data_IF_783846534107
#
_entry.id   IF_783846534107
#
_cell.length_a   1.000
_cell.length_b   1.000
_cell.length_c   1.000
_cell.angle_alpha   90.00
_cell.angle_beta   90.00
_cell.angle_gamma   90.00
#
_symmetry.space_group_name_H-M   'P 1'
#
loop_
_entity.id
_entity.type
_entity.pdbx_description
1 polymer ?
#
# COMPACT_ATOMS: atom_id res chain seq x y z
N UNK A 1 3.66 20.30 -34.56
CA UNK A 1 4.59 21.07 -33.76
C UNK A 1 3.97 22.61 -33.50
N UNK A 2 2.60 22.84 -32.77
CA UNK A 2 1.95 23.70 -32.40
C UNK A 2 2.29 24.18 -31.00
N UNK A 3 2.41 26.04 -31.08
CA UNK A 3 2.96 26.18 -29.97
C UNK A 3 2.27 27.16 -29.29
N UNK A 4 0.97 26.50 -28.29
CA UNK A 4 0.39 27.76 -28.29
C UNK A 4 0.51 28.43 -26.87
N UNK A 5 0.43 29.76 -27.29
CA UNK A 5 1.36 31.13 -26.48
C UNK A 5 -0.17 31.18 -25.55
N UNK A 6 0.45 30.98 -23.61
CA UNK A 6 0.01 31.03 -22.74
C UNK A 6 0.63 32.30 -21.79
N UNK A 7 -0.20 33.18 -22.03
CA UNK A 7 -0.06 34.46 -21.56
C UNK A 7 -1.15 35.70 -21.88
N UNK A 8 -1.46 36.26 -20.79
CA UNK A 8 -2.75 36.70 -20.35
C UNK A 8 -4.19 35.83 -20.55
N UNK A 9 -4.38 35.43 -18.64
CA UNK A 9 -4.78 35.35 -17.80
C UNK A 9 -5.09 36.04 -16.52
N UNK A 10 -4.61 37.17 -16.04
CA UNK A 10 -4.34 37.39 -14.61
C UNK A 10 -5.01 39.07 -14.86
N UNK A 11 -6.20 38.80 -14.48
CA UNK A 11 -7.11 40.00 -13.81
C UNK A 11 -8.16 39.50 -13.65
N UNK A 12 -8.60 40.15 -12.58
CA UNK A 12 -9.83 39.99 -11.60
C UNK A 12 -10.13 39.09 -10.88
N UNK A 13 -9.62 39.02 -9.25
CA UNK A 13 -10.49 38.72 -7.95
C UNK A 13 -11.23 39.81 -7.70
N UNK A 14 -12.93 39.31 -7.33
CA UNK A 14 -13.60 40.24 -6.97
C UNK A 14 -13.05 40.13 -5.61
N UNK A 15 -13.04 41.60 -4.36
CA UNK A 15 -12.97 42.25 -3.61
C UNK A 15 -14.17 41.23 -2.62
N UNK A 16 -14.19 40.12 -1.78
CA UNK A 16 -15.41 39.67 -0.52
C UNK A 16 -15.37 40.92 0.33
N UNK A 17 -15.90 42.61 0.22
CA UNK A 17 -16.23 43.08 1.23
C UNK A 17 -17.06 42.68 2.53
N UNK A 18 -16.40 42.05 3.71
CA UNK A 18 -16.60 41.42 5.06
C UNK A 18 -17.97 42.61 5.56
N UNK A 19 -18.94 42.69 5.12
CA UNK A 19 -20.14 43.17 6.01
C UNK A 19 -20.75 42.72 7.22
N UNK A 20 -20.46 42.81 8.17
CA UNK A 20 -21.22 42.59 9.72
C UNK A 20 -22.52 43.32 10.08
N UNK A 21 -24.00 42.69 10.19
CA UNK A 21 -24.78 43.21 10.32
C UNK A 21 -25.73 42.59 11.23
N UNK A 22 -25.93 42.43 12.64
CA UNK A 22 -27.02 41.93 13.38
C UNK A 22 -28.00 41.68 13.34
N UNK A 23 -28.52 40.63 13.83
CA UNK A 23 -30.24 40.64 14.42
C UNK A 23 -31.34 39.48 13.53
N UNK A 24 -31.62 38.71 13.93
CA UNK A 24 -32.89 38.77 14.85
C UNK A 24 -33.33 37.05 15.22
N UNK A 25 -33.68 36.44 16.66
CA UNK A 25 -34.30 35.72 17.02
C UNK A 25 -35.19 35.15 16.51
N UNK A 26 -35.44 34.16 15.74
CA UNK A 26 -36.59 33.11 15.71
C UNK A 26 -36.39 32.31 16.59
N UNK A 27 -36.45 32.03 18.00
CA UNK A 27 -36.54 30.86 18.43
C UNK A 27 -37.52 29.56 18.25
N UNK A 28 -36.77 28.73 17.68
CA UNK A 28 -37.43 27.38 17.21
C UNK A 28 -37.14 26.78 17.70
N UNK A 29 -37.94 26.17 19.04
CA UNK A 29 -37.58 24.97 19.90
C UNK A 29 -38.05 23.80 19.36
N UNK A 30 -36.62 22.96 18.64
CA UNK A 30 -37.10 21.47 18.55
C UNK A 30 -35.78 20.71 18.09
N UNK A 31 -34.22 21.31 18.34
CA UNK A 31 -33.17 20.59 18.45
C UNK A 31 -33.10 20.12 19.96
N UNK A 32 -33.34 18.43 19.94
CA UNK A 32 -33.00 17.70 21.35
C UNK A 32 -33.06 16.40 21.67
N UNK A 33 -33.22 15.93 20.59
CA UNK A 33 -33.94 14.50 20.48
C UNK A 33 -33.07 13.79 18.97
N UNK A 34 -32.77 14.25 17.84
CA UNK A 34 -31.95 13.75 17.07
C UNK A 34 -30.27 13.77 16.78
N UNK A 35 -29.57 14.27 17.58
CA UNK A 35 -28.38 14.72 17.70
C UNK A 35 -27.49 13.58 19.07
N UNK A 36 -28.43 12.91 19.31
CA UNK A 36 -27.95 11.77 20.50
C UNK A 36 -27.76 10.67 19.85
N UNK A 37 -28.88 10.17 18.52
CA UNK A 37 -29.34 8.61 18.16
C UNK A 37 -27.96 8.44 17.55
N UNK A 38 -27.41 9.31 16.42
CA UNK A 38 -25.98 8.92 15.63
C UNK A 38 -24.58 8.75 16.92
N UNK A 39 -24.50 9.30 18.04
CA UNK A 39 -23.09 8.65 18.41
C UNK A 39 -23.63 7.44 19.26
N UNK A 40 -24.85 7.30 19.55
CA UNK A 40 -24.99 5.86 20.27
C UNK A 40 -24.61 4.61 19.37
N UNK A 41 -24.92 5.21 17.91
CA UNK A 41 -24.91 4.09 16.68
C UNK A 41 -23.55 3.86 16.33
N UNK A 42 -22.60 4.48 16.14
CA UNK A 42 -21.27 4.98 16.41
C UNK A 42 -20.34 3.77 16.78
N UNK A 43 -20.80 4.57 18.29
CA UNK A 43 -19.92 3.67 19.42
C UNK A 43 -20.82 2.12 19.22
N UNK A 44 -21.84 1.65 18.73
CA UNK A 44 -22.47 0.35 19.04
C UNK A 44 -21.54 -0.57 17.55
N UNK A 45 -21.47 0.05 16.62
CA UNK A 45 -20.71 -0.36 15.37
C UNK A 45 -19.14 -0.55 15.65
N UNK A 46 -18.87 0.28 16.45
CA UNK A 46 -16.99 0.28 16.64
C UNK A 46 -17.04 -0.94 17.18
N UNK A 47 -17.70 -1.22 18.60
CA UNK A 47 -17.68 -2.60 19.40
C UNK A 47 -18.14 -3.68 18.79
N UNK A 48 -19.11 -4.01 17.68
CA UNK A 48 -20.06 -4.62 17.20
C UNK A 48 -18.78 -5.19 16.30
N UNK A 49 -18.10 -4.30 15.01
CA UNK A 49 -16.75 -4.68 14.43
C UNK A 49 -15.69 -5.14 15.59
N UNK A 50 -15.08 -4.85 16.94
CA UNK A 50 -14.34 -4.99 17.91
C UNK A 50 -14.51 -6.27 17.74
N UNK A 51 -15.57 -6.73 18.40
CA UNK A 51 -15.80 -8.17 18.65
C UNK A 51 -15.23 -9.34 17.41
N UNK A 52 -16.54 -9.23 16.54
CA UNK A 52 -15.91 -10.33 15.15
C UNK A 52 -14.52 -10.42 14.88
N UNK A 53 -13.67 -9.70 15.17
CA UNK A 53 -12.40 -9.79 14.79
C UNK A 53 -11.21 -10.59 16.36
N UNK A 54 -11.61 -10.38 17.58
CA UNK A 54 -11.34 -11.08 18.67
C UNK A 54 -11.89 -12.52 18.52
N UNK A 55 -12.92 -12.80 17.87
CA UNK A 55 -13.52 -14.83 18.20
C UNK A 55 -12.73 -15.44 17.57
N UNK A 56 -11.82 -15.38 16.30
CA UNK A 56 -11.64 -16.26 15.91
C UNK A 56 -9.59 -16.44 15.02
N UNK A 57 -9.06 -17.07 16.27
CA UNK A 57 -7.75 -17.69 16.26
C UNK A 57 -6.81 -17.60 18.03
N UNK A 58 -7.90 -19.09 18.44
CA UNK A 58 -6.74 -19.67 19.48
C UNK A 58 -7.50 -20.97 18.71
N UNK A 59 -6.89 -21.28 17.80
CA UNK A 59 -6.57 -23.26 16.99
C UNK A 59 -5.61 -22.97 18.31
N UNK A 60 -6.02 -24.33 19.15
CA UNK A 60 -4.88 -24.74 20.04
C UNK A 60 -4.86 -25.93 18.73
N UNK A 61 -3.21 -25.92 18.26
CA UNK A 61 -3.07 -26.92 17.96
C UNK A 61 -2.50 -28.03 18.89
N UNK A 62 -3.31 -29.01 18.86
CA UNK A 62 -3.43 -30.45 19.97
C UNK A 62 -1.87 -30.96 19.48
N UNK A 63 -1.04 -31.07 20.84
CA UNK A 63 0.00 -31.93 20.40
C UNK A 63 -0.29 -33.59 20.79
N UNK A 64 -0.07 -34.20 19.49
CA UNK A 64 -0.21 -35.53 20.06
C UNK A 64 1.05 -36.27 20.45
N UNK A 65 0.78 -36.69 21.80
CA UNK A 65 2.01 -37.21 22.74
C UNK A 65 2.28 -38.27 22.39
N UNK A 66 3.86 -38.49 21.15
CA UNK A 66 4.38 -39.67 20.67
C UNK A 66 5.58 -39.61 21.39
N UNK A 67 5.79 -40.43 22.34
CA UNK A 67 6.65 -40.94 23.31
C UNK A 67 7.31 -41.79 22.27
N UNK A 68 8.66 -41.45 21.40
CA UNK A 68 9.30 -42.46 20.29
C UNK A 68 10.50 -42.28 20.68
N UNK A 69 11.56 -42.78 21.01
CA UNK A 69 12.98 -43.38 21.74
C UNK A 69 13.64 -42.46 21.02
N UNK A 70 15.00 -42.29 21.01
CA UNK A 70 16.18 -41.41 20.54
C UNK A 70 16.96 -41.85 19.51
N UNK A 71 16.45 -42.19 18.47
CA UNK A 71 17.52 -41.81 17.02
C UNK A 71 18.91 -41.31 16.85
N UNK A 72 20.01 -42.16 17.44
CA UNK A 72 21.25 -41.52 17.18
C UNK A 72 21.32 -41.03 16.04
N UNK A 73 21.97 -39.56 16.02
CA UNK A 73 22.67 -38.82 14.72
C UNK A 73 22.34 -39.18 13.33
N UNK A 74 21.52 -37.88 12.85
CA UNK A 74 22.20 -37.38 11.78
C UNK A 74 21.79 -35.95 11.11
N UNK A 75 22.47 -34.60 11.25
CA UNK A 75 22.91 -34.12 10.32
C UNK A 75 21.47 -32.92 10.75
N UNK A 76 21.50 -31.74 11.28
CA UNK A 76 21.28 -30.10 11.32
C UNK A 76 20.79 -29.87 10.12
N UNK A 77 19.89 -29.25 9.22
CA UNK A 77 19.81 -28.98 8.31
C UNK A 77 20.20 -27.84 8.32
N UNK A 78 21.45 -27.46 7.49
CA UNK A 78 22.32 -25.99 7.33
C UNK A 78 21.74 -25.13 6.11
N UNK A 79 20.62 -24.78 6.10
CA UNK A 79 19.49 -24.14 5.09
C UNK A 79 19.43 -23.10 5.20
N UNK A 80 19.70 -22.24 6.68
CA UNK A 80 18.85 -20.75 6.63
C UNK A 80 20.27 -20.00 5.75
N UNK A 81 21.39 -19.85 5.96
CA UNK A 81 22.51 -18.97 5.50
C UNK A 81 21.91 -18.71 3.80
N UNK A 82 21.92 -19.89 3.11
CA UNK A 82 21.86 -19.80 1.27
C UNK A 82 19.80 -19.18 1.41
N UNK A 83 19.16 -18.91 2.18
CA UNK A 83 17.74 -18.53 1.75
C UNK A 83 17.87 -17.47 1.99
N UNK A 84 18.76 -16.84 2.89
CA UNK A 84 18.54 -14.96 3.34
C UNK A 84 19.76 -14.51 2.36
N UNK A 85 21.13 -15.46 1.85
CA UNK A 85 21.93 -14.52 0.89
C UNK A 85 20.95 -14.22 -0.24
N UNK A 86 20.07 -15.09 -0.82
CA UNK A 86 19.50 -15.47 -1.77
C UNK A 86 17.98 -14.11 -2.00
N UNK A 87 17.51 -14.20 -0.86
CA UNK A 87 16.50 -13.01 -0.01
C UNK A 87 17.38 -12.01 -0.46
N UNK A 88 18.84 -11.09 0.18
CA UNK A 88 19.48 -10.52 0.05
C UNK A 88 19.76 -9.97 -1.13
N UNK A 89 20.10 -10.91 -2.19
CA UNK A 89 20.61 -10.61 -3.18
C UNK A 89 19.42 -10.13 -4.16
N UNK A 90 18.40 -10.83 -3.67
CA UNK A 90 17.08 -10.26 -4.58
C UNK A 90 16.47 -9.14 -3.88
N UNK A 91 16.64 -8.90 -2.86
CA UNK A 91 16.58 -7.45 -2.57
C UNK A 91 16.87 -6.02 -2.69
N UNK A 92 18.31 -6.62 -2.99
CA UNK A 92 19.40 -5.46 -3.47
C UNK A 92 18.83 -4.81 -4.51
N UNK A 93 18.27 -6.00 -5.59
CA UNK A 93 18.14 -5.88 -6.98
C UNK A 93 16.51 -5.09 -7.22
N UNK A 94 15.44 -5.73 -6.27
CA UNK A 94 14.00 -5.01 -6.79
C UNK A 94 14.17 -4.07 -5.52
N UNK A 95 14.74 -3.63 -4.62
CA UNK A 95 14.39 -2.32 -3.85
C UNK A 95 14.44 -0.83 -4.12
N UNK A 96 15.15 -0.68 -5.18
CA UNK A 96 14.19 0.41 -5.95
C UNK A 96 13.46 0.57 -6.62
N UNK A 97 12.48 -0.26 -7.35
CA UNK A 97 11.45 -0.61 -7.47
C UNK A 97 10.35 -0.80 -6.83
N UNK A 98 10.80 -1.42 -5.31
CA UNK A 98 9.81 -1.24 -4.65
C UNK A 98 9.47 0.00 -3.95
N UNK A 99 9.99 0.89 -3.97
CA UNK A 99 10.22 1.97 -3.19
C UNK A 99 9.65 2.91 -4.54
N UNK A 100 9.76 2.63 -5.73
CA UNK A 100 8.98 3.79 -6.39
C UNK A 100 7.91 3.14 -6.86
N UNK A 101 7.27 2.54 -6.12
CA UNK A 101 5.71 2.05 -6.22
C UNK A 101 4.80 3.08 -5.66
N UNK A 102 5.01 3.57 -4.61
CA UNK A 102 4.58 4.70 -3.74
C UNK A 102 4.44 5.87 -4.43
N UNK A 103 5.66 6.10 -4.86
CA UNK A 103 5.58 7.63 -5.70
C UNK A 103 4.91 7.44 -7.22
N UNK A 104 4.13 6.42 -7.78
CA UNK A 104 3.55 6.18 -8.79
C UNK A 104 2.08 7.07 -8.13
N UNK A 105 1.79 6.52 -6.98
CA UNK A 105 0.35 6.98 -5.99
C UNK A 105 0.13 8.86 -6.10
N UNK A 106 1.83 9.54 -5.87
CA UNK A 106 1.70 10.87 -5.62
C UNK A 106 1.78 11.33 -6.83
N UNK A 107 2.37 10.89 -8.14
CA UNK A 107 2.56 11.31 -9.30
C UNK A 107 1.39 11.53 -9.87
N UNK A 108 0.34 10.59 -9.81
CA UNK A 108 -0.80 10.64 -10.17
C UNK A 108 -1.63 11.60 -9.36
N UNK A 109 -1.52 12.01 -8.50
CA UNK A 109 -2.43 12.55 -7.33
C UNK A 109 -1.46 14.05 -8.04
N UNK A 110 -0.73 14.36 -8.20
CA UNK A 110 -0.02 15.70 -8.15
C UNK A 110 -0.36 15.76 -9.87
N UNK A 111 -0.52 15.27 -10.85
CA UNK A 111 -0.77 15.18 -12.21
C UNK A 111 -2.43 16.03 -12.08
N UNK A 112 -3.11 14.62 -11.59
CA UNK A 112 -4.61 15.16 -11.41
C UNK A 112 -4.59 16.60 -10.45
N UNK A 113 -4.30 17.01 -9.35
CA UNK A 113 -4.09 18.23 -9.24
C UNK A 113 -4.18 19.60 -10.10
N UNK A 114 -3.16 19.24 -11.44
CA UNK A 114 -2.97 19.84 -11.83
C UNK A 114 -3.69 20.00 -13.30
N UNK A 115 -4.64 18.93 -13.17
CA UNK A 115 -5.34 18.21 -14.39
C UNK A 115 -4.47 17.89 -15.64
N UNK A 116 -3.86 17.66 -15.50
CA UNK A 116 -2.41 17.16 -16.39
C UNK A 116 -2.91 15.49 -17.07
N UNK A 117 -3.67 15.48 -17.57
CA UNK A 117 -3.85 14.26 -18.30
C UNK A 117 -3.24 13.46 -18.86
N UNK A 118 -1.82 14.11 -19.61
CA UNK A 118 -0.23 13.24 -19.94
C UNK A 118 0.23 13.06 -18.75
N UNK A 119 0.79 13.71 -17.70
CA UNK A 119 1.15 13.21 -16.57
C UNK A 119 0.54 12.25 -15.61
N UNK A 120 -1.01 11.96 -15.71
CA UNK A 120 -2.03 10.38 -15.24
C UNK A 120 -1.42 9.35 -15.99
N UNK A 121 -1.50 9.37 -17.10
CA UNK A 121 -1.02 8.58 -17.97
C UNK A 121 0.36 8.05 -18.02
N UNK A 122 1.30 9.06 -17.99
CA UNK A 122 2.67 8.73 -18.13
C UNK A 122 3.29 8.21 -16.54
N UNK A 123 2.32 8.56 -15.74
CA UNK A 123 2.53 8.09 -14.01
C UNK A 123 1.85 6.24 -14.24
N UNK A 124 0.58 6.27 -14.81
CA UNK A 124 0.54 4.53 -15.04
C UNK A 124 0.68 3.58 -15.63
N UNK A 125 1.31 4.50 -16.99
CA UNK A 125 2.27 3.29 -17.71
C UNK A 125 3.69 2.84 -17.02
N UNK A 126 4.49 4.12 -16.18
CA UNK A 126 5.52 4.06 -15.80
C UNK A 126 5.24 2.68 -14.26
N UNK A 127 4.16 2.99 -13.72
CA UNK A 127 3.34 1.83 -12.65
C UNK A 127 3.60 0.89 -12.93
N UNK A 128 2.77 0.36 -14.55
CA UNK A 128 2.60 -1.20 -14.68
C UNK A 128 4.27 -1.65 -15.13
N UNK A 129 5.09 -0.64 -16.09
CA UNK A 129 6.58 -1.07 -16.02
C UNK A 129 7.60 -1.57 -14.73
N UNK A 130 7.06 -0.87 -13.62
CA UNK A 130 7.55 -1.46 -12.36
C UNK A 130 7.01 -2.36 -11.46
N UNK A 131 5.61 -2.71 -12.11
CA UNK A 131 4.97 -4.05 -11.29
C UNK A 131 5.63 -5.70 -12.33
N UNK A 132 5.53 -4.70 -13.75
CA UNK A 132 6.58 -6.20 -14.47
C UNK A 132 7.58 -6.34 -13.87
N UNK A 133 8.42 -5.30 -13.45
CA UNK A 133 9.99 -5.47 -13.27
C UNK A 133 10.29 -6.16 -12.02
N UNK A 134 9.34 -5.95 -11.47
CA UNK A 134 9.22 -6.59 -9.51
C UNK A 134 8.84 -8.55 -9.84
N UNK A 135 7.37 -8.32 -10.63
CA UNK A 135 7.27 -9.77 -10.37
C UNK A 135 8.13 -10.59 -11.47
N UNK A 136 9.07 -9.95 -12.22
CA UNK A 136 9.72 -11.03 -13.44
C UNK A 136 10.84 -11.61 -12.56
N UNK A 137 10.87 -10.84 -11.18
CA UNK A 137 11.82 -11.38 -10.48
C UNK A 137 11.71 -11.80 -8.88
N UNK A 138 10.77 -12.39 -8.87
CA UNK A 138 10.22 -12.70 -7.75
C UNK A 138 11.32 -13.39 -7.13
N UNK A 139 11.41 -13.73 -5.31
CA UNK A 139 12.52 -14.75 -4.64
C UNK A 139 12.34 -16.00 -4.67
N UNK A 140 12.69 -16.84 -4.37
CA UNK A 140 12.52 -18.02 -4.56
C UNK A 140 13.24 -18.97 -3.55
N UNK A 141 13.28 -20.01 -2.68
CA UNK A 141 11.81 -20.01 -2.24
C UNK A 141 10.82 -19.53 -1.17
N UNK A 142 10.19 -18.67 -1.20
CA UNK A 142 9.94 -18.27 -0.13
C UNK A 142 8.57 -17.58 -0.38
N UNK A 143 7.37 -18.43 0.36
CA UNK A 143 5.89 -18.54 -0.14
C UNK A 143 5.20 -17.40 0.62
N UNK A 144 5.88 -17.31 1.75
CA UNK A 144 4.80 -15.90 2.76
C UNK A 144 5.05 -14.93 1.88
N UNK A 145 6.58 -14.38 1.92
CA UNK A 145 6.65 -13.32 0.96
C UNK A 145 6.31 -12.99 -0.22
N UNK A 146 6.28 -14.56 -1.29
CA UNK A 146 5.95 -14.48 -2.71
C UNK A 146 4.47 -14.13 -2.68
N UNK A 147 3.80 -14.60 -1.71
CA UNK A 147 2.27 -14.66 -1.65
C UNK A 147 1.65 -13.27 -1.27
N UNK A 148 2.65 -12.40 -0.46
CA UNK A 148 2.12 -11.38 -0.07
C UNK A 148 2.53 -10.01 -1.18
N UNK A 149 3.67 -9.87 -1.55
CA UNK A 149 4.25 -9.56 -2.94
C UNK A 149 3.17 -10.07 -3.82
N UNK A 150 2.64 -11.04 -4.88
CA UNK A 150 1.78 -11.17 -5.32
C UNK A 150 0.50 -10.35 -5.36
N UNK A 151 0.12 -10.81 -4.13
CA UNK A 151 -0.95 -9.80 -3.72
C UNK A 151 -0.90 -8.44 -3.71
N UNK A 152 -0.04 -7.84 -3.69
CA UNK A 152 0.50 -6.56 -3.08
C UNK A 152 0.46 -5.98 -5.15
N UNK A 153 1.40 -6.69 -5.86
CA UNK A 153 1.17 -6.25 -6.80
C UNK A 153 -0.12 -6.47 -8.38
N UNK A 154 -0.83 -7.49 -7.77
CA UNK A 154 -2.17 -7.38 -8.56
C UNK A 154 -2.54 -6.17 -8.05
N UNK A 155 -3.43 -6.00 -6.92
CA UNK A 155 -3.53 -4.30 -6.54
C UNK A 155 -3.03 -3.58 -7.31
N UNK A 156 -1.75 -3.36 -7.11
CA UNK A 156 -1.33 -2.29 -8.26
C UNK A 156 -1.73 -2.53 -9.43
N UNK A 157 -1.67 -3.65 -10.18
CA UNK A 157 -1.37 -3.72 -11.87
C UNK A 157 -3.55 -3.49 -11.89
N UNK A 158 -4.35 -3.85 -11.43
CA UNK A 158 -5.88 -3.35 -11.05
C UNK A 158 -6.00 -2.15 -11.26
N UNK A 159 -5.27 -1.49 -10.14
CA UNK A 159 -5.53 0.53 -9.92
C UNK A 159 -4.90 0.85 -11.51
N UNK A 160 -3.82 0.43 -11.64
CA UNK A 160 -3.24 1.38 -12.58
C UNK A 160 -3.67 0.69 -14.63
N UNK A 161 -4.50 -0.22 -14.58
CA UNK A 161 -5.19 -0.73 -15.52
C UNK A 161 -6.43 0.35 -15.57
N UNK A 162 -7.14 0.22 -14.21
CA UNK A 162 -8.10 1.19 -14.30
C UNK A 162 -8.27 2.66 -13.88
N UNK A 163 -6.75 3.24 -13.73
CA UNK A 163 -6.19 4.26 -13.88
C UNK A 163 -6.17 4.72 -15.53
N UNK A 164 -5.47 4.19 -16.23
CA UNK A 164 -5.14 4.40 -17.91
C UNK A 164 -6.91 3.87 -18.87
N UNK A 165 -7.51 2.71 -18.30
CA UNK A 165 -9.08 2.71 -18.63
C UNK A 165 -9.76 4.07 -18.38
N UNK A 166 -10.03 4.80 -17.15
CA UNK A 166 -10.57 5.72 -16.61
C UNK A 166 -9.98 6.76 -17.04
N UNK A 167 -8.91 7.50 -17.50
CA UNK A 167 -8.10 8.58 -18.66
C UNK A 167 -8.30 8.46 -19.94
N UNK A 168 -8.32 6.87 -20.37
CA UNK A 168 -8.74 7.32 -22.18
C UNK A 168 -9.81 7.54 -22.29
N UNK A 169 -11.02 7.00 -21.41
CA UNK A 169 -12.68 7.07 -21.43
C UNK A 169 -13.04 8.50 -20.75
N UNK A 170 -12.13 8.94 -20.17
CA UNK A 170 -12.70 10.31 -19.56
C UNK A 170 -13.77 10.41 -18.25
N UNK A 171 -13.60 9.04 -17.64
CA UNK A 171 -14.13 8.18 -16.75
C UNK A 171 -13.63 8.60 -15.11
N UNK A 172 -14.08 9.14 -14.76
CA UNK A 172 -13.41 9.98 -13.06
C UNK A 172 -14.14 8.69 -12.25
N UNK A 173 -15.16 8.10 -12.04
CA UNK A 173 -15.05 6.79 -11.68
C UNK A 173 -14.17 5.69 -12.02
N UNK A 174 -13.38 5.40 -12.83
CA UNK A 174 -12.25 4.57 -13.30
C UNK A 174 -10.77 5.28 -12.27
N UNK A 175 -11.16 6.65 -12.36
CA UNK A 175 -9.68 7.13 -11.83
C UNK A 175 -9.68 6.64 -10.62
N UNK A 176 -11.25 7.17 -9.39
CA UNK A 176 -11.23 6.94 -8.30
C UNK A 176 -11.04 5.27 -7.61
N UNK A 177 -11.40 4.53 -8.86
CA UNK A 177 -11.28 3.17 -8.50
C UNK A 177 -9.94 2.68 -8.33
N UNK A 178 -9.06 3.12 -9.64
CA UNK A 178 -7.80 3.33 -9.42
C UNK A 178 -7.20 3.63 -7.98
N UNK A 179 -7.59 4.94 -7.42
CA UNK A 179 -6.85 5.66 -6.58
C UNK A 179 -7.28 4.54 -5.18
N UNK A 180 -8.49 3.19 -4.86
CA UNK A 180 -8.69 2.90 -3.74
C UNK A 180 -7.72 1.57 -4.02
N UNK A 181 -7.36 1.24 -4.96
CA UNK A 181 -6.33 -0.03 -5.48
C UNK A 181 -5.07 0.15 -4.89
N UNK A 182 -4.79 1.51 -5.57
CA UNK A 182 -3.48 1.96 -5.34
C UNK A 182 -2.63 2.18 -4.20
N UNK A 183 -3.93 2.93 -3.38
CA UNK A 183 -3.86 3.12 -1.69
C UNK A 183 -3.72 1.94 -1.00
N UNK A 184 -4.70 0.56 -0.96
CA UNK A 184 -4.05 -0.50 -0.71
C UNK A 184 -3.01 -1.18 -0.89
N UNK A 185 -2.58 -1.38 -2.23
CA UNK A 185 -1.47 -1.86 -2.31
C UNK A 185 -0.46 -1.19 -1.87
N UNK A 186 -0.25 0.14 -1.88
CA UNK A 186 0.49 0.84 -0.99
C UNK A 186 0.95 0.55 0.77
N UNK A 187 -0.45 0.32 0.94
CA UNK A 187 -0.79 -0.19 2.27
C UNK A 187 -0.09 -1.60 2.69
N UNK A 188 0.01 -2.31 1.61
CA UNK A 188 -0.13 -3.93 2.07
C UNK A 188 1.43 -4.04 1.50
N UNK A 189 2.11 -3.07 0.94
CA UNK A 189 3.93 -2.71 0.69
C UNK A 189 4.39 -2.53 2.05
N UNK A 190 3.90 -2.06 3.27
CA UNK A 190 4.45 -2.15 4.29
C UNK A 190 4.68 -3.22 4.78
N UNK A 191 3.69 -4.32 4.31
CA UNK A 191 3.50 -5.68 5.12
C UNK A 191 4.39 -6.28 4.49
N UNK A 192 4.61 -6.58 3.55
CA UNK A 192 5.82 -7.37 2.67
C UNK A 192 6.99 -6.97 2.95
N UNK A 193 7.55 -5.38 3.41
CA UNK A 193 8.61 -4.42 3.97
C UNK A 193 9.01 -5.22 4.87
N UNK A 194 7.90 -5.80 6.30
CA UNK A 194 7.81 -6.11 7.66
C UNK A 194 8.17 -7.53 7.39
N UNK A 195 7.84 -8.54 6.53
CA UNK A 195 8.09 -9.53 6.24
C UNK A 195 9.71 -9.94 5.78
N UNK A 196 10.30 -8.98 5.01
CA UNK A 196 11.62 -8.69 4.23
C UNK A 196 12.54 -8.59 5.33
N UNK A 197 12.48 -7.39 6.51
CA UNK A 197 12.65 -7.08 7.53
C UNK A 197 12.93 -8.52 8.72
N UNK A 198 11.64 -8.70 8.85
CA UNK A 198 11.59 -10.40 9.89
C UNK A 198 12.78 -11.38 9.27
N UNK A 199 12.72 -11.57 7.73
CA UNK A 199 13.90 -13.04 7.29
C UNK A 199 14.97 -12.23 7.34
N UNK A 200 15.55 -11.09 6.99
CA UNK A 200 16.86 -10.59 7.16
C UNK A 200 17.50 -10.43 8.31
N UNK A 201 17.39 -10.98 9.25
CA UNK A 201 18.00 -10.26 10.72
C UNK A 201 19.43 -10.35 10.89
N UNK A 202 19.69 -11.16 10.56
CA UNK A 202 21.32 -11.88 10.71
C UNK A 202 22.37 -12.11 9.79
N UNK A 203 22.39 -11.43 8.58
CA UNK A 203 23.77 -10.89 7.24
C UNK A 203 24.09 -9.90 8.11
N UNK A 204 25.14 -10.37 9.54
CA UNK A 204 26.23 -9.99 9.70
C UNK A 204 27.72 -11.00 8.12
N UNK A 205 27.82 -9.98 7.58
CA UNK A 205 29.08 -10.78 6.88
C UNK A 205 30.23 -11.09 6.96
N UNK A 206 30.13 -12.72 7.35
CA UNK A 206 31.40 -13.20 8.13
C UNK A 206 32.66 -12.74 7.77
N UNK A 207 33.29 -12.19 8.17
CA UNK A 207 34.78 -11.51 7.91
C UNK A 207 35.54 -12.50 8.51
N UNK A 208 35.32 -13.77 8.74
CA UNK A 208 36.18 -14.89 9.49
C UNK A 208 37.09 -15.17 8.44
N UNK A 209 36.31 -15.26 6.66
CA UNK A 209 37.78 -16.29 6.17
C UNK A 209 39.00 -15.04 5.29
N UNK A 210 39.15 -14.01 5.71
CA UNK A 210 40.47 -13.47 5.97
C UNK A 210 41.36 -14.16 6.49
N UNK A 211 42.05 -15.33 5.82
CA UNK A 211 43.05 -16.38 6.10
C UNK A 211 44.30 -14.83 5.98
N UNK A 212 44.81 -14.26 7.06
CA UNK A 212 46.18 -13.66 7.00
C UNK A 212 47.25 -14.51 6.81
N UNK A 213 47.45 -14.69 5.25
CA UNK A 213 49.14 -15.27 4.94
C UNK A 213 49.88 -14.41 5.38
#
# INVERSE_FOLDING_TARGET
MVVLNRRDAVANLPEITRSGAPGNSTKGARDGRIALSVAVVVIAVAAFVSWMFHGTSLVRMVLPDNSAAPPSGTATPLKSSSAGAQLYAWLAHAEPSLDALPSIQHQIAAAAGSADIAGILGACQSGERIVADVQQHLPSPDIALNTALERTLDDYRLGLRDCLAGVQREDASGVELAAVYLHRATADLRGVMAIIERDLPDFEPNDSDVVRI
#
